data_IF_680220965763
#
_entry.id   IF_680220965763
#
_cell.length_a   1.000
_cell.length_b   1.000
_cell.length_c   1.000
_cell.angle_alpha   90.00
_cell.angle_beta   90.00
_cell.angle_gamma   90.00
#
_symmetry.space_group_name_H-M   'P 1'
#
loop_
_entity.id
_entity.type
_entity.pdbx_description
1 polymer ?
#
# COMPACT_ATOMS: atom_id res chain seq x y z
N UNK A 1 -15.26 -47.50 -36.86
CA UNK A 1 -15.75 -47.33 -35.58
C UNK A 1 -14.21 -46.81 -35.10
N UNK A 2 -13.12 -47.51 -34.19
CA UNK A 2 -11.97 -47.13 -33.49
C UNK A 2 -11.37 -46.32 -33.91
N UNK A 3 -11.37 -45.60 -35.24
CA UNK A 3 -9.98 -44.51 -35.00
C UNK A 3 -10.86 -43.10 -35.59
N UNK A 4 -11.84 -43.33 -35.78
CA UNK A 4 -13.04 -42.39 -35.29
C UNK A 4 -12.97 -41.47 -33.91
N UNK A 5 -12.75 -42.96 -33.02
CA UNK A 5 -13.00 -42.22 -31.60
C UNK A 5 -11.59 -42.37 -31.08
N UNK A 6 -10.37 -42.39 -31.63
CA UNK A 6 -9.01 -41.85 -31.66
C UNK A 6 -8.96 -40.34 -32.02
N UNK A 7 -9.64 -40.65 -33.21
CA UNK A 7 -9.23 -39.09 -33.88
C UNK A 7 -10.03 -37.69 -33.55
N UNK A 8 -11.18 -38.08 -32.64
CA UNK A 8 -12.24 -37.15 -31.41
C UNK A 8 -10.95 -36.86 -30.20
N UNK A 9 -10.65 -37.98 -29.42
CA UNK A 9 -9.61 -38.24 -28.51
C UNK A 9 -8.65 -36.68 -28.85
N UNK A 10 -8.16 -36.96 -29.97
CA UNK A 10 -6.85 -36.25 -30.18
C UNK A 10 -7.47 -35.03 -30.31
N UNK A 11 -8.38 -34.75 -30.93
CA UNK A 11 -9.24 -33.47 -31.41
C UNK A 11 -9.40 -32.92 -29.48
N UNK A 12 -10.04 -33.42 -29.32
CA UNK A 12 -10.58 -33.08 -27.38
C UNK A 12 -9.31 -32.75 -26.82
N UNK A 13 -8.45 -33.20 -26.93
CA UNK A 13 -6.97 -33.49 -26.19
C UNK A 13 -6.04 -31.79 -26.65
N UNK A 14 -6.29 -31.82 -27.83
CA UNK A 14 -5.87 -30.66 -28.64
C UNK A 14 -6.50 -29.24 -28.10
N UNK A 15 -7.50 -29.50 -27.78
CA UNK A 15 -8.63 -28.32 -27.52
C UNK A 15 -8.33 -27.69 -25.87
N UNK A 16 -8.01 -28.86 -25.04
CA UNK A 16 -8.07 -28.65 -23.84
C UNK A 16 -7.19 -27.36 -23.16
N UNK A 17 -6.04 -26.99 -23.90
CA UNK A 17 -4.65 -26.13 -23.44
C UNK A 17 -6.06 -24.98 -23.88
N UNK A 18 -6.51 -24.05 -24.86
CA UNK A 18 -7.40 -23.32 -24.97
C UNK A 18 -8.13 -23.02 -24.14
N UNK A 19 -8.82 -23.73 -23.62
CA UNK A 19 -10.09 -23.52 -22.14
C UNK A 19 -9.37 -23.00 -21.32
N UNK A 20 -7.94 -23.00 -20.74
CA UNK A 20 -7.26 -23.01 -19.79
C UNK A 20 -6.67 -21.28 -19.65
N UNK A 21 -6.85 -20.53 -20.77
CA UNK A 21 -6.11 -19.15 -20.84
C UNK A 21 -6.87 -18.12 -20.02
N UNK A 22 -6.95 -18.17 -18.54
CA UNK A 22 -7.29 -17.10 -17.81
C UNK A 22 -6.73 -16.00 -17.83
N UNK A 23 -7.83 -14.93 -18.24
CA UNK A 23 -7.72 -13.48 -18.95
C UNK A 23 -6.87 -12.66 -17.44
N UNK A 24 -5.64 -13.21 -17.45
CA UNK A 24 -5.28 -12.10 -16.18
C UNK A 24 -5.56 -10.85 -17.22
N UNK A 25 -6.40 -9.90 -16.26
CA UNK A 25 -6.36 -8.03 -16.66
C UNK A 25 -5.60 -7.89 -16.02
N UNK A 26 -4.63 -7.16 -16.72
CA UNK A 26 -3.86 -5.92 -15.90
C UNK A 26 -4.27 -4.81 -15.30
N UNK A 27 -3.99 -4.66 -14.14
CA UNK A 27 -4.72 -3.90 -13.36
C UNK A 27 -4.84 -2.60 -14.22
N UNK A 28 -6.21 -1.67 -14.39
CA UNK A 28 -6.21 -0.38 -14.64
C UNK A 28 -5.83 0.41 -14.29
N UNK A 29 -5.24 1.33 -15.02
CA UNK A 29 -4.62 2.68 -13.71
C UNK A 29 -5.33 3.55 -13.80
N UNK A 30 -5.97 4.04 -12.58
CA UNK A 30 -6.49 4.88 -12.25
C UNK A 30 -5.91 6.24 -11.71
N UNK A 31 -6.06 7.39 -13.13
CA UNK A 31 -5.58 8.46 -12.62
C UNK A 31 -5.98 9.28 -11.32
N UNK A 32 -7.33 8.82 -11.04
CA UNK A 32 -7.60 9.54 -9.58
C UNK A 32 -7.72 8.90 -8.22
N UNK A 33 -6.70 7.67 -8.21
CA UNK A 33 -6.64 6.82 -7.39
C UNK A 33 -5.02 7.26 -6.84
N UNK A 34 -4.87 8.25 -5.85
CA UNK A 34 -3.74 8.23 -5.60
C UNK A 34 -3.38 7.71 -4.00
N UNK A 35 -4.13 7.38 -3.15
CA UNK A 35 -4.01 6.41 -2.14
C UNK A 35 -5.39 5.83 -1.70
N UNK A 36 -5.11 4.58 -1.08
CA UNK A 36 -6.48 3.88 -0.64
C UNK A 36 -6.82 4.20 0.65
N UNK A 37 -7.70 4.19 1.66
CA UNK A 37 -7.70 4.15 2.84
C UNK A 37 -7.63 3.06 3.69
N UNK A 38 -6.94 2.31 3.26
CA UNK A 38 -5.89 1.43 3.87
C UNK A 38 -4.85 1.73 4.25
N UNK A 39 -4.03 2.23 3.08
CA UNK A 39 -2.50 2.50 2.88
C UNK A 39 -2.84 4.20 3.97
N UNK A 40 -4.23 4.93 3.47
CA UNK A 40 -4.17 6.58 4.37
C UNK A 40 -4.25 6.00 6.14
N UNK A 41 -5.16 4.92 6.39
CA UNK A 41 -5.45 4.54 8.11
C UNK A 41 -3.96 3.81 8.09
N UNK A 42 -3.57 2.71 7.93
CA UNK A 42 -2.22 2.40 8.25
C UNK A 42 -1.27 2.97 9.55
N UNK A 43 -1.25 3.19 10.51
CA UNK A 43 -0.20 3.99 11.64
C UNK A 43 0.60 2.66 11.69
N UNK A 44 0.79 1.70 11.44
CA UNK A 44 2.36 0.88 11.33
C UNK A 44 3.22 1.57 10.33
N UNK A 45 2.53 1.98 9.22
CA UNK A 45 3.46 2.42 7.85
C UNK A 45 4.74 2.91 8.27
N UNK A 46 4.90 3.52 9.51
CA UNK A 46 5.84 3.97 10.22
C UNK A 46 6.45 4.32 11.78
N UNK A 47 7.47 3.57 12.29
CA UNK A 47 7.33 3.58 13.07
C UNK A 47 7.65 4.88 13.84
N UNK A 48 8.52 5.38 15.27
CA UNK A 48 8.78 6.54 15.47
C UNK A 48 9.97 6.85 15.23
N UNK A 49 10.73 5.87 15.12
CA UNK A 49 12.79 5.65 15.13
C UNK A 49 12.32 6.09 14.02
N UNK A 50 12.17 5.35 12.69
CA UNK A 50 11.49 6.08 11.63
C UNK A 50 11.87 7.15 11.12
N UNK A 51 10.20 7.54 11.87
CA UNK A 51 10.06 9.12 11.57
C UNK A 51 10.80 9.98 12.28
N UNK A 52 11.41 9.35 13.63
CA UNK A 52 12.87 10.94 13.48
C UNK A 52 13.99 10.59 12.95
N UNK A 53 14.25 9.32 12.31
CA UNK A 53 15.41 9.60 11.18
C UNK A 53 15.43 10.02 10.29
N UNK A 54 13.55 9.88 9.49
CA UNK A 54 13.40 10.91 8.39
C UNK A 54 13.58 11.94 8.72
N UNK A 55 12.85 12.79 9.83
CA UNK A 55 13.03 13.91 9.81
C UNK A 55 14.13 14.80 10.34
N UNK A 56 15.57 13.94 10.49
CA UNK A 56 16.74 14.54 10.85
C UNK A 56 17.35 14.47 9.62
N UNK A 57 17.31 14.43 8.26
CA UNK A 57 16.93 15.05 7.25
C UNK A 57 17.33 16.34 6.80
N UNK A 58 16.52 17.23 7.73
CA UNK A 58 16.05 18.33 7.62
C UNK A 58 15.82 18.91 8.84
N UNK A 59 15.60 20.47 8.98
CA UNK A 59 15.13 21.24 10.17
C UNK A 59 14.37 20.26 11.45
N UNK A 60 13.61 19.74 10.40
CA UNK A 60 12.45 19.48 11.80
C UNK A 60 12.78 18.10 12.53
N UNK A 61 14.17 17.57 12.12
CA UNK A 61 14.90 16.45 13.44
C UNK A 61 15.19 17.01 14.32
N UNK A 62 15.34 18.71 14.22
CA UNK A 62 15.92 19.17 16.03
C UNK A 62 14.34 20.08 16.48
N UNK A 63 13.54 20.04 15.46
CA UNK A 63 12.79 21.43 16.01
C UNK A 63 12.15 20.81 17.22
N UNK A 64 11.89 21.90 17.59
CA UNK A 64 11.08 21.73 19.30
C UNK A 64 10.27 22.78 19.37
N UNK A 65 8.75 22.53 19.49
CA UNK A 65 7.71 23.65 19.40
C UNK A 65 6.22 23.13 20.48
N UNK A 66 5.46 24.17 20.85
CA UNK A 66 4.50 23.53 21.90
C UNK A 66 3.48 22.56 20.37
N UNK A 67 2.62 21.68 20.68
CA UNK A 67 1.93 20.79 20.59
C UNK A 67 0.28 21.60 20.93
N UNK A 68 -0.85 21.40 20.10
CA UNK A 68 -1.98 22.25 19.94
C UNK A 68 -2.58 22.44 21.61
N UNK A 69 -1.98 21.88 22.57
CA UNK A 69 -2.45 21.86 24.08
C UNK A 69 -0.98 22.22 25.02
N UNK A 70 -0.36 23.08 23.97
CA UNK A 70 0.58 23.87 24.84
C UNK A 70 1.83 23.10 25.16
N UNK A 71 2.14 22.03 25.06
CA UNK A 71 3.26 21.13 25.62
C UNK A 71 4.09 21.05 24.80
N UNK A 72 5.79 21.23 25.09
CA UNK A 72 6.78 21.66 24.09
C UNK A 72 7.56 19.82 23.94
N UNK A 73 7.43 20.13 22.78
CA UNK A 73 7.42 18.60 22.37
C UNK A 73 8.49 18.55 20.98
N UNK A 74 9.23 17.69 20.76
CA UNK A 74 9.89 17.39 19.58
C UNK A 74 8.56 17.22 18.13
N UNK A 75 9.40 17.80 17.00
CA UNK A 75 7.77 17.26 15.41
C UNK A 75 8.25 15.97 15.53
N UNK A 76 9.20 15.17 15.85
CA UNK A 76 8.41 13.76 15.54
C UNK A 76 7.51 13.70 16.79
N UNK A 77 7.64 13.39 17.73
CA UNK A 77 6.87 12.83 18.96
C UNK A 77 4.85 13.96 18.90
N UNK A 78 4.89 14.88 17.92
CA UNK A 78 3.78 15.50 17.78
C UNK A 78 3.09 14.72 16.35
N UNK A 79 4.05 14.65 15.56
CA UNK A 79 3.50 13.97 14.34
C UNK A 79 3.21 12.48 14.80
N UNK A 80 4.30 11.51 15.65
CA UNK A 80 3.40 9.99 16.12
C UNK A 80 2.21 10.53 17.02
N UNK A 81 2.44 11.29 17.30
CA UNK A 81 1.30 10.96 18.52
C UNK A 81 0.05 11.31 18.53
N UNK A 82 -0.08 12.35 17.45
CA UNK A 82 -1.50 12.78 16.44
C UNK A 82 -1.85 11.41 15.37
N UNK A 83 -0.54 10.60 14.94
CA UNK A 83 -1.28 9.85 13.94
C UNK A 83 -1.80 9.23 14.82
N UNK A 84 -1.13 8.72 15.67
CA UNK A 84 -1.53 7.30 16.67
C UNK A 84 -3.33 7.77 17.10
N UNK A 85 -2.84 8.91 17.39
CA UNK A 85 -4.36 9.43 17.95
C UNK A 85 -5.69 9.74 17.28
N UNK A 86 -5.05 10.00 15.85
CA UNK A 86 -6.34 10.36 14.57
C UNK A 86 -6.25 8.80 13.99
N UNK A 87 -5.75 8.11 14.00
CA UNK A 87 -5.61 6.69 13.58
C UNK A 87 -5.36 6.63 11.71
N UNK A 88 -4.10 7.58 11.72
CA UNK A 88 -3.64 8.08 10.58
C UNK A 88 -2.55 7.86 10.09
N UNK A 89 -1.87 7.41 9.31
CA UNK A 89 -1.01 7.01 8.60
C UNK A 89 0.17 8.08 9.06
N UNK A 90 1.12 8.13 9.58
CA UNK A 90 2.16 8.94 10.06
C UNK A 90 2.85 9.64 8.72
N UNK A 91 3.25 8.40 7.56
CA UNK A 91 3.91 8.90 6.06
C UNK A 91 2.59 10.25 5.32
N UNK A 92 1.68 9.79 5.55
CA UNK A 92 0.81 10.82 5.46
C UNK A 92 0.54 12.70 5.42
N UNK A 93 0.86 12.47 7.00
CA UNK A 93 1.28 13.68 7.36
C UNK A 93 1.85 14.45 7.30
N UNK A 94 3.33 13.63 6.95
CA UNK A 94 4.70 14.11 6.21
C UNK A 94 4.05 14.80 4.52
N UNK A 95 3.19 14.32 3.91
CA UNK A 95 3.38 14.58 2.85
C UNK A 95 3.11 16.18 2.20
#
# INVERSE_FOLDING_TARGET
>A
MWKNVVTIGLILGLISPLLLVNQVKAAEFNPHFLVSDDEMTDILAMDYDELQRFLNRGYLGRYITQDFTGTTKTAAEIIWTEAQRYQINPQFILA
#
